data_IF_555603874645
#
_entry.id   IF_555603874645
#
_cell.length_a   1.000
_cell.length_b   1.000
_cell.length_c   1.000
_cell.angle_alpha   90.00
_cell.angle_beta   90.00
_cell.angle_gamma   90.00
#
_symmetry.space_group_name_H-M   'P 1'
#
loop_
_entity.id
_entity.type
_entity.pdbx_description
1 polymer ?
#
# COMPACT_ATOMS: atom_id res chain seq x y z
N UNK A 1 29.12 6.27 7.79
CA UNK A 1 30.25 5.19 7.40
C UNK A 1 28.84 4.26 7.77
N UNK A 2 28.61 3.23 6.65
CA UNK A 2 27.23 2.35 6.96
C UNK A 2 27.72 1.29 8.17
N UNK A 3 26.98 1.23 8.97
CA UNK A 3 27.15 0.39 9.73
C UNK A 3 27.12 -1.42 9.24
N UNK A 4 25.95 -1.75 8.70
CA UNK A 4 25.29 -2.65 7.77
C UNK A 4 25.51 -2.80 6.11
N UNK A 5 25.90 -4.00 5.86
CA UNK A 5 25.54 -3.83 4.80
C UNK A 5 24.36 -4.55 4.21
N UNK A 6 23.71 -3.96 3.40
CA UNK A 6 22.19 -3.72 3.13
C UNK A 6 21.84 -3.90 1.71
N UNK A 7 22.80 -3.91 0.71
CA UNK A 7 22.93 -4.13 -0.83
C UNK A 7 21.87 -5.24 -1.38
N UNK A 8 21.58 -5.99 -0.48
CA UNK A 8 21.01 -7.14 -1.22
C UNK A 8 18.96 -6.77 -1.03
N UNK A 9 18.83 -5.70 -0.50
CA UNK A 9 17.57 -5.21 -0.12
C UNK A 9 17.00 -5.16 -1.40
N UNK A 10 15.59 -5.53 -1.65
CA UNK A 10 15.01 -5.08 -2.90
C UNK A 10 13.56 -4.64 -2.69
N UNK A 11 13.22 -4.81 -1.36
CA UNK A 11 11.86 -4.92 -1.20
C UNK A 11 11.76 -3.97 0.47
N UNK A 12 10.71 -3.47 0.90
CA UNK A 12 10.46 -3.16 2.02
C UNK A 12 8.86 -3.38 2.00
N UNK A 13 8.48 -3.75 3.00
CA UNK A 13 6.63 -3.57 2.88
C UNK A 13 5.99 -3.24 4.12
N UNK A 14 5.21 -2.15 4.43
CA UNK A 14 4.99 -1.33 4.88
C UNK A 14 3.29 -1.77 5.56
N UNK A 15 3.06 -2.02 6.77
CA UNK A 15 1.44 -2.31 6.92
C UNK A 15 0.78 -1.87 8.03
N UNK A 16 -0.73 -2.01 8.67
CA UNK A 16 -1.23 -1.49 9.94
C UNK A 16 -1.65 -0.30 9.92
N UNK A 17 -1.13 0.42 9.34
CA UNK A 17 -1.08 2.17 9.27
C UNK A 17 -0.67 2.42 7.54
N UNK A 18 -0.98 3.62 7.51
CA UNK A 18 -0.92 4.76 6.36
C UNK A 18 0.56 5.13 6.21
N UNK A 19 1.02 4.74 5.22
CA UNK A 19 2.23 5.44 4.54
C UNK A 19 2.56 7.00 4.36
N UNK A 20 3.08 7.52 4.87
CA UNK A 20 3.03 9.04 4.87
C UNK A 20 3.98 9.01 3.53
N UNK A 21 3.69 10.45 2.34
CA UNK A 21 4.70 10.17 1.15
C UNK A 21 5.95 10.64 1.81
N UNK A 22 6.04 11.31 2.74
CA UNK A 22 7.50 11.73 3.77
C UNK A 22 8.31 10.98 3.83
N UNK A 23 8.13 9.96 4.30
CA UNK A 23 8.78 8.81 5.18
C UNK A 23 9.09 7.98 3.67
N UNK A 24 8.31 7.73 2.63
CA UNK A 24 8.79 6.81 1.34
C UNK A 24 10.03 7.64 0.81
N UNK A 25 9.33 9.17 0.50
CA UNK A 25 10.71 9.95 -0.07
C UNK A 25 12.31 9.87 0.65
N UNK A 26 12.00 9.71 2.10
CA UNK A 26 12.92 10.11 3.06
C UNK A 26 13.92 8.41 2.85
N UNK A 27 13.22 7.34 2.47
CA UNK A 27 13.80 6.32 2.52
C UNK A 27 14.84 5.90 0.87
N UNK A 28 13.57 6.77 0.17
CA UNK A 28 13.99 6.13 -1.64
C UNK A 28 15.03 7.34 -1.78
N UNK A 29 15.35 8.10 -1.39
CA UNK A 29 16.72 9.37 -1.22
C UNK A 29 17.93 8.29 -0.72
N UNK A 30 17.62 8.00 0.40
CA UNK A 30 18.54 6.87 0.96
C UNK A 30 19.11 5.85 0.15
N UNK A 31 17.90 5.06 -0.36
CA UNK A 31 18.07 3.62 -0.82
C UNK A 31 17.33 4.16 -2.27
N UNK A 32 17.72 4.45 -3.17
CA UNK A 32 16.35 4.54 -4.36
C UNK A 32 16.80 3.19 -5.27
N UNK A 33 17.07 1.80 -5.09
CA UNK A 33 16.73 0.69 -5.28
C UNK A 33 15.77 0.20 -5.01
N UNK A 34 15.24 0.64 -3.55
CA UNK A 34 14.45 0.10 -2.96
C UNK A 34 12.88 -0.06 -3.15
N UNK A 35 12.21 -1.26 -3.36
CA UNK A 35 10.89 -0.58 -3.71
C UNK A 35 9.84 -0.91 -2.45
N UNK A 36 9.66 0.28 -1.67
CA UNK A 36 8.99 0.79 -0.76
C UNK A 36 7.01 0.27 -1.05
N UNK A 37 6.75 -0.35 -0.71
CA UNK A 37 5.33 -1.32 -0.71
C UNK A 37 4.22 -1.51 -0.01
N UNK A 38 3.19 -0.59 0.18
CA UNK A 38 1.96 -0.49 1.45
C UNK A 38 1.44 -1.76 1.18
N UNK A 39 1.03 -2.56 2.19
CA UNK A 39 -0.37 -3.45 2.42
C UNK A 39 -1.15 -3.49 3.15
N UNK A 40 -2.86 -3.34 2.72
CA UNK A 40 -3.73 -2.28 3.54
C UNK A 40 -4.36 -4.07 3.58
N UNK A 41 -5.27 -4.17 4.78
CA UNK A 41 -6.40 -5.31 5.17
C UNK A 41 -6.13 -5.04 7.17
N UNK A 42 -6.98 -5.64 7.67
CA UNK A 42 -7.42 -5.87 8.89
C UNK A 42 -7.10 -7.56 9.36
N UNK A 43 -7.05 -7.54 10.91
CA UNK A 43 -6.85 -9.10 11.61
C UNK A 43 -8.16 -9.59 11.20
N UNK A 44 -9.53 -9.63 10.54
CA UNK A 44 -10.75 -9.71 10.72
C UNK A 44 -10.65 -10.36 8.87
N UNK A 45 -9.91 -9.35 7.83
CA UNK A 45 -9.33 -9.81 6.55
C UNK A 45 -8.48 -10.72 6.37
N UNK A 46 -7.69 -11.73 7.57
CA UNK A 46 -6.71 -11.92 7.21
C UNK A 46 -5.66 -11.58 7.00
N UNK A 47 -5.43 -10.42 7.49
CA UNK A 47 -3.77 -9.68 7.15
C UNK A 47 -3.90 -8.38 6.16
N UNK A 48 -4.01 -8.69 5.15
CA UNK A 48 -3.88 -8.15 4.01
C UNK A 48 -4.68 -8.78 3.02
N UNK A 49 -5.71 -7.37 2.41
CA UNK A 49 -6.31 -7.38 1.34
C UNK A 49 -5.92 -6.68 0.16
N UNK A 50 -5.37 -5.99 0.34
CA UNK A 50 -4.76 -4.98 -1.20
C UNK A 50 -3.25 -4.80 -0.39
N UNK A 51 -2.40 -4.74 -2.05
CA UNK A 51 -0.82 -4.27 -2.36
C UNK A 51 -0.36 -3.99 -3.23
N UNK A 52 0.24 -3.25 -3.39
CA UNK A 52 1.56 -2.68 -4.57
C UNK A 52 1.88 -3.96 -5.52
N UNK A 53 1.76 -3.99 -6.67
CA UNK A 53 2.44 -5.00 -6.91
C UNK A 53 4.17 -4.38 -7.35
N UNK A 54 5.34 -4.99 -6.78
CA UNK A 54 6.28 -4.43 -7.18
C UNK A 54 7.15 -3.70 -8.57
N UNK A 55 6.40 -4.03 -9.50
CA UNK A 55 6.46 -3.50 -10.61
C UNK A 55 5.62 -2.43 -11.45
N UNK A 56 4.35 -1.80 -10.43
CA UNK A 56 3.59 -0.77 -10.63
C UNK A 56 3.16 -0.51 -9.02
N UNK A 57 4.05 0.41 -8.69
CA UNK A 57 3.70 1.12 -7.31
C UNK A 57 3.53 2.48 -7.28
N UNK A 58 2.35 2.76 -6.75
CA UNK A 58 2.07 4.22 -6.59
C UNK A 58 1.72 4.73 -5.21
N UNK A 59 2.61 5.48 -4.90
CA UNK A 59 2.51 6.09 -3.47
C UNK A 59 1.88 6.54 -3.28
N UNK A 60 1.44 6.29 -2.26
CA UNK A 60 0.12 6.50 -1.31
C UNK A 60 -0.82 6.26 -1.38
N UNK A 61 -1.04 5.00 -2.44
CA UNK A 61 -2.03 4.09 -2.58
C UNK A 61 -2.02 2.70 -1.77
N UNK A 62 -3.36 2.32 -1.56
CA UNK A 62 -3.31 1.05 -0.43
C UNK A 62 -3.25 -0.08 -1.80
N UNK A 63 -2.57 0.20 -2.72
CA UNK A 63 -2.00 -1.19 -4.06
C UNK A 63 -3.53 -1.53 -4.55
N UNK A 64 -3.28 -2.81 -5.02
CA UNK A 64 -4.33 -3.44 -5.87
C UNK A 64 -4.74 -4.65 -5.32
N UNK A 65 -6.04 -5.28 -5.38
CA UNK A 65 -6.67 -5.93 -4.59
C UNK A 65 -6.11 -7.38 -4.78
N UNK A 66 -5.78 -8.02 -3.65
CA UNK A 66 -5.28 -9.11 -4.34
C UNK A 66 -5.88 -10.42 -4.48
N UNK A 67 -5.62 -11.45 -5.03
CA UNK A 67 -6.73 -12.58 -6.00
C UNK A 67 -7.56 -13.19 -4.50
N UNK A 68 -8.73 -13.69 -4.79
CA UNK A 68 -9.06 -14.12 -3.53
C UNK A 68 -10.01 -13.18 -3.04
N UNK A 69 -9.76 -12.08 -2.94
CA UNK A 69 -10.83 -11.00 -2.75
C UNK A 69 -11.52 -9.92 -3.92
N UNK A 70 -12.62 -9.08 -3.06
CA UNK A 70 -13.53 -8.40 -3.61
C UNK A 70 -13.33 -7.26 -2.80
N UNK A 71 -13.18 -5.77 -3.13
CA UNK A 71 -13.58 -4.53 -2.59
C UNK A 71 -14.92 -4.01 -3.06
N UNK A 72 -15.37 -3.54 -2.49
CA UNK A 72 -16.49 -2.21 -3.15
C UNK A 72 -15.99 -0.70 -1.81
N UNK A 73 -16.65 0.06 -2.45
CA UNK A 73 -17.40 1.08 -1.97
C UNK A 73 -18.55 1.26 -1.51
N UNK A 74 -18.92 1.94 -0.27
CA UNK A 74 -20.15 2.36 0.06
C UNK A 74 -20.65 3.78 0.75
N UNK A 75 -21.18 4.38 -0.07
CA UNK A 75 -21.89 6.11 0.21
C UNK A 75 -22.17 5.73 1.44
N UNK A 76 -22.95 7.17 2.53
CA UNK A 76 -23.07 7.65 3.51
C UNK A 76 -24.70 6.80 3.75
N UNK A 77 -25.38 6.92 2.49
CA UNK A 77 -26.10 6.50 2.18
C UNK A 77 -26.90 5.23 2.17
N UNK A 78 -25.70 3.95 1.96
CA UNK A 78 -25.44 2.50 2.13
C UNK A 78 -25.31 1.94 0.67
N UNK A 79 -25.01 3.25 -0.22
CA UNK A 79 -25.30 2.70 -1.76
C UNK A 79 -23.92 2.25 -2.18
N UNK A 80 -23.57 1.67 -3.21
CA UNK A 80 -22.51 0.86 -3.83
C UNK A 80 -22.61 2.07 -5.22
N UNK A 81 -20.88 2.79 -4.16
CA UNK A 81 -20.22 3.63 -5.46
C UNK A 81 -19.50 3.11 -6.36
N UNK A 82 -20.14 3.79 -8.04
CA UNK A 82 -19.64 3.13 -9.22
C UNK A 82 -18.95 4.38 -10.03
N UNK A 83 -18.49 5.27 -9.81
CA UNK A 83 -18.25 6.24 -10.68
C UNK A 83 -16.69 6.27 -9.87
N UNK A 84 -15.68 6.30 -10.62
CA UNK A 84 -14.26 6.88 -10.46
C UNK A 84 -13.54 7.86 -9.69
N UNK A 85 -12.92 8.26 -8.46
CA UNK A 85 -12.84 8.96 -8.00
C UNK A 85 -13.78 9.87 -7.26
N UNK A 86 -14.82 9.05 -6.41
CA UNK A 86 -15.54 9.08 -5.52
C UNK A 86 -15.59 8.48 -3.98
N UNK A 87 -15.76 9.38 -3.02
CA UNK A 87 -15.14 9.15 -2.01
C UNK A 87 -16.51 7.44 -1.77
N UNK A 88 -15.90 6.56 -0.57
CA UNK A 88 -16.96 6.17 -0.02
C UNK A 88 -16.06 5.14 1.57
N UNK A 89 -16.95 4.51 1.97
CA UNK A 89 -16.25 3.47 2.90
C UNK A 89 -16.21 2.31 2.70
N UNK A 90 -14.95 1.50 2.69
CA UNK A 90 -14.01 0.43 2.12
C UNK A 90 -14.54 -0.92 2.99
#
# INVERSE_FOLDING_TARGET
MKKYDISFIRRVMVGAAALRLEATNALLSSYPLWKITLGHGMTETCVVVTSDAPRDIVIASSGLILPGFEVMLVDTGGKRVEAYNELGEV
#
